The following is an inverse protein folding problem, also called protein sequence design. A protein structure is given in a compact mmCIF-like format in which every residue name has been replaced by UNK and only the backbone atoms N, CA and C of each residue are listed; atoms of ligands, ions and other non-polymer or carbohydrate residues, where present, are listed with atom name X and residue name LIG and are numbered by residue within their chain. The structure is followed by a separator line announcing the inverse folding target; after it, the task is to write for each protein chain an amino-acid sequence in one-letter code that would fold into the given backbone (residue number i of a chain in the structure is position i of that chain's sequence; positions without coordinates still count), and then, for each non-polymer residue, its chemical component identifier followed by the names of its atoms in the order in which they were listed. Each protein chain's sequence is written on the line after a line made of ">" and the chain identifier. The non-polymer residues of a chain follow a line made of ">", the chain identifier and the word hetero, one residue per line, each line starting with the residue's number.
data_IF_449253362646
#
_entry.id   IF_449253362646
#
_cell.length_a   1.000
_cell.length_b   1.000
_cell.length_c   1.000
_cell.angle_alpha   90.00
_cell.angle_beta   90.00
_cell.angle_gamma   90.00
#
_symmetry.space_group_name_H-M   'P 1'
#
loop_
_entity.id
_entity.type
_entity.pdbx_description
1 polymer ?
#
# COMPACT_ATOMS: atom_id res chain seq x y z
N UNK A 1 -1.15 12.36 11.02
CA UNK A 1 -0.38 11.77 11.90
C UNK A 1 0.37 10.98 12.29
N UNK A 2 2.28 10.94 12.09
CA UNK A 2 2.90 9.85 12.26
C UNK A 2 2.98 8.48 13.25
N UNK A 3 2.71 7.62 12.51
CA UNK A 3 2.59 6.57 14.10
C UNK A 3 4.12 6.04 14.20
N UNK A 4 4.76 7.10 15.20
CA UNK A 4 5.85 7.20 15.96
C UNK A 4 6.29 5.65 16.69
N UNK A 5 5.47 5.76 17.31
CA UNK A 5 5.41 4.11 18.39
C UNK A 5 4.03 3.19 18.42
N UNK A 6 3.51 2.62 17.71
CA UNK A 6 2.69 1.21 18.34
C UNK A 6 2.85 -0.24 18.70
N UNK A 7 2.10 -0.49 19.80
CA UNK A 7 2.60 -1.74 20.13
C UNK A 7 1.36 -2.60 20.10
N UNK A 8 -0.07 -2.67 18.95
CA UNK A 8 -0.57 -2.82 19.16
C UNK A 8 -0.58 -5.04 18.90
N UNK A 9 0.61 -5.34 17.82
CA UNK A 9 1.01 -6.71 17.86
C UNK A 9 2.12 -6.68 18.33
N UNK A 10 2.01 -7.13 19.25
CA UNK A 10 3.33 -7.63 20.06
C UNK A 10 4.43 -9.11 19.36
N UNK A 11 3.35 -9.59 18.19
CA UNK A 11 4.41 -10.67 17.31
C UNK A 11 5.24 -9.40 16.24
N UNK A 12 4.38 -8.56 16.19
CA UNK A 12 5.18 -7.43 15.46
C UNK A 12 6.24 -6.59 15.75
N UNK A 13 5.79 -6.80 16.74
CA UNK A 13 6.79 -5.88 17.49
C UNK A 13 7.87 -5.94 18.23
N UNK A 14 8.05 -7.26 18.26
CA UNK A 14 9.44 -8.33 18.86
C UNK A 14 9.94 -8.36 17.53
N UNK A 15 9.32 -8.63 16.15
CA UNK A 15 10.08 -9.20 14.69
C UNK A 15 10.81 -7.51 14.37
N UNK A 16 10.34 -6.82 14.89
CA UNK A 16 10.66 -5.51 14.30
C UNK A 16 11.99 -4.90 15.35
N UNK A 17 11.92 -5.47 16.59
CA UNK A 17 13.47 -5.50 17.89
C UNK A 17 14.26 -6.32 17.40
N UNK A 18 13.85 -7.97 17.06
CA UNK A 18 14.73 -8.76 16.19
C UNK A 18 15.81 -8.10 15.52
N UNK A 19 14.96 -7.55 14.29
CA UNK A 19 15.47 -6.84 12.87
C UNK A 19 16.41 -5.53 13.41
N UNK A 20 15.67 -5.14 13.72
CA UNK A 20 16.72 -3.42 15.14
C UNK A 20 18.22 -4.00 14.89
N UNK A 21 18.08 -5.10 15.98
CA UNK A 21 19.22 -5.32 16.16
C UNK A 21 20.06 -5.74 15.19
N UNK A 22 19.50 -6.60 14.13
CA UNK A 22 20.52 -7.47 13.33
C UNK A 22 20.85 -6.31 12.23
N UNK A 23 19.77 -5.63 12.39
CA UNK A 23 19.99 -4.49 10.75
C UNK A 23 19.86 -3.13 11.26
N UNK A 24 20.84 -2.64 12.24
CA UNK A 24 20.46 -1.19 13.05
C UNK A 24 20.48 0.13 12.25
N UNK A 25 21.04 -0.30 11.30
CA UNK A 25 20.99 1.34 10.10
C UNK A 25 19.67 1.17 9.07
N UNK A 26 18.78 0.03 9.45
CA UNK A 26 17.36 0.05 8.74
C UNK A 26 16.66 0.96 9.22
N UNK A 27 15.39 0.80 9.00
CA UNK A 27 14.10 1.89 9.50
C UNK A 27 13.38 0.95 10.06
N UNK A 28 13.27 -0.42 10.58
CA UNK A 28 12.94 -1.11 11.61
C UNK A 28 11.47 -0.80 12.41
N UNK A 29 10.75 0.67 11.66
CA UNK A 29 9.40 0.73 12.62
C UNK A 29 8.33 0.51 11.54
N UNK A 30 7.25 0.92 12.23
CA UNK A 30 5.37 1.23 11.53
C UNK A 30 5.84 2.03 10.37
N UNK A 31 6.14 1.94 8.57
CA UNK A 31 6.36 2.53 8.10
C UNK A 31 4.97 3.64 7.87
N UNK A 32 5.41 5.08 7.31
CA UNK A 32 4.64 5.77 7.52
C UNK A 32 4.08 5.92 5.80
N UNK A 33 2.92 6.68 5.43
CA UNK A 33 2.24 6.48 3.89
C UNK A 33 3.83 7.31 3.42
N UNK A 34 3.30 8.05 1.83
CA UNK A 34 4.32 8.71 1.40
C UNK A 34 3.90 8.77 0.26
N UNK A 35 3.85 10.63 0.54
CA UNK A 35 3.07 11.44 -1.29
C UNK A 35 2.64 12.31 -0.55
N UNK A 36 1.63 12.82 -1.17
CA UNK A 36 0.73 13.85 -0.91
C UNK A 36 -0.10 13.56 0.52
N UNK A 37 -0.12 14.74 1.32
CA UNK A 37 -0.69 14.68 2.59
C UNK A 37 -2.41 14.54 2.30
N UNK A 38 -3.02 14.96 1.34
CA UNK A 38 -4.05 15.07 0.94
C UNK A 38 -4.85 14.90 -0.62
N UNK A 39 -4.06 13.89 -1.35
CA UNK A 39 -4.20 12.92 -2.43
C UNK A 39 -5.56 12.76 -3.10
N UNK A 40 -5.21 13.30 -4.10
CA UNK A 40 -6.43 12.59 -4.97
C UNK A 40 -7.09 10.51 -5.23
N UNK A 41 -5.56 10.29 -5.29
CA UNK A 41 -5.39 9.20 -5.41
C UNK A 41 -4.69 8.56 -4.56
N UNK A 42 -5.39 7.37 -3.86
CA UNK A 42 -4.88 6.13 -2.46
C UNK A 42 -4.32 4.94 -3.09
N UNK A 43 -3.01 4.76 -3.18
CA UNK A 43 -2.39 3.05 -3.14
C UNK A 43 -2.82 2.54 -2.18
N UNK A 44 -3.20 1.41 -1.92
CA UNK A 44 -3.05 0.33 -0.45
C UNK A 44 -2.32 -0.36 -1.01
N UNK A 45 -1.32 -0.94 -0.23
CA UNK A 45 -0.56 -1.93 -0.40
C UNK A 45 -1.00 -3.56 0.87
N UNK A 46 -0.57 -4.46 0.70
CA UNK A 46 -0.18 -5.54 2.20
C UNK A 46 0.39 -5.06 3.37
N UNK A 47 1.41 -5.52 3.04
CA UNK A 47 2.57 -4.74 4.38
C UNK A 47 3.78 -4.52 3.72
N UNK A 48 4.62 -3.76 4.48
CA UNK A 48 6.13 -3.76 4.37
C UNK A 48 6.50 -4.90 4.47
N UNK A 49 7.65 -4.96 2.94
CA UNK A 49 8.66 -6.07 2.73
C UNK A 49 9.94 -5.79 3.33
N UNK A 50 11.03 -6.33 3.32
CA UNK A 50 12.06 -6.20 3.73
C UNK A 50 12.94 -4.61 3.18
N UNK A 51 12.58 -4.67 1.73
CA UNK A 51 13.52 -3.56 1.41
C UNK A 51 12.49 -1.95 1.55
N UNK A 52 11.28 -2.29 2.01
CA UNK A 52 10.19 -1.13 2.57
C UNK A 52 10.85 -1.34 3.89
N UNK A 53 11.12 -1.87 4.84
CA UNK A 53 11.59 -1.83 6.22
C UNK A 53 12.93 -1.29 6.00
N UNK A 54 13.81 -1.73 5.29
CA UNK A 54 15.29 -1.20 5.17
C UNK A 54 15.45 0.36 4.85
N UNK A 55 14.45 1.05 3.81
CA UNK A 55 14.38 2.09 3.53
C UNK A 55 13.21 2.78 4.35
N UNK A 56 12.17 2.57 5.22
CA UNK A 56 10.89 3.50 5.28
C UNK A 56 10.13 3.98 4.58
N UNK A 57 10.05 3.70 3.06
CA UNK A 57 9.16 4.01 2.18
C UNK A 57 8.52 3.08 1.46
N UNK A 58 6.79 2.98 1.41
CA UNK A 58 6.70 1.84 1.04
C UNK A 58 6.98 1.42 -0.27
N UNK A 59 6.75 0.06 -0.82
CA UNK A 59 7.65 -0.14 -1.88
C UNK A 59 8.52 -0.04 -2.79
N UNK A 60 9.42 0.50 -1.93
CA UNK A 60 11.06 1.05 -1.96
C UNK A 60 11.86 -0.27 -1.55
N UNK A 61 13.03 -1.03 -2.22
CA UNK A 61 13.77 -2.07 -2.37
C UNK A 61 13.35 -3.41 -2.29
N UNK A 62 11.84 -3.31 -3.30
CA UNK A 62 10.89 -4.72 -3.20
C UNK A 62 10.45 -4.51 -4.72
N UNK A 63 10.49 -5.67 -5.09
CA UNK A 63 10.39 -5.76 -6.53
C UNK A 63 9.23 -5.37 -6.93
N UNK A 64 7.89 -5.47 -6.46
CA UNK A 64 6.55 -4.67 -6.37
C UNK A 64 7.14 -3.09 -7.34
N UNK A 65 7.54 -2.64 -6.05
CA UNK A 65 8.08 -1.10 -6.62
C UNK A 65 8.85 -0.94 -7.74
N UNK A 66 9.29 -1.51 -8.83
CA UNK A 66 9.74 -1.93 -9.97
C UNK A 66 8.58 -1.67 -10.93
N UNK A 67 7.32 -1.89 -10.59
CA UNK A 67 6.45 -2.04 -11.57
C UNK A 67 5.42 -1.20 -11.03
N UNK A 68 5.30 -0.57 -9.65
CA UNK A 68 4.34 0.40 -9.39
C UNK A 68 4.65 1.81 -9.80
N UNK A 69 5.82 1.78 -9.14
CA UNK A 69 6.83 3.78 -9.35
C UNK A 69 6.62 3.76 -10.95
N UNK A 70 7.09 3.51 -11.95
CA UNK A 70 7.54 3.89 -13.47
C UNK A 70 5.55 3.54 -14.13
N UNK A 71 4.82 3.12 -13.59
CA UNK A 71 3.50 2.73 -13.94
C UNK A 71 2.97 4.06 -13.32
N UNK A 72 3.15 4.82 -11.85
CA UNK A 72 2.46 6.13 -11.55
C UNK A 72 3.45 7.34 -12.33
N UNK A 73 4.34 7.20 -12.87
CA UNK A 73 5.44 8.13 -13.37
C UNK A 73 4.37 8.01 -15.12
N UNK A 74 4.05 7.09 -15.67
CA UNK A 74 3.29 6.96 -16.86
C UNK A 74 2.04 7.10 -16.97
N UNK A 75 1.32 6.98 -15.84
CA UNK A 75 0.03 7.82 -15.29
C UNK A 75 -0.20 9.26 -14.84
N UNK A 76 1.42 10.11 -14.84
CA UNK A 76 1.17 11.72 -14.54
C UNK A 76 0.73 11.61 -12.78
N UNK A 77 0.85 10.46 -12.17
CA UNK A 77 0.57 10.49 -10.63
C UNK A 77 2.16 10.63 -10.22
N UNK A 78 3.40 10.54 -10.68
CA UNK A 78 4.81 10.72 -10.08
C UNK A 78 5.41 11.19 -11.07
N UNK A 79 6.41 12.19 -10.75
CA UNK A 79 7.94 12.27 -11.14
C UNK A 79 9.00 11.77 -11.05
N UNK A 80 9.98 12.44 -11.70
CA UNK A 80 11.50 11.33 -11.28
C UNK A 80 11.46 9.86 -11.51
N UNK A 81 12.77 9.83 -11.36
CA UNK A 81 13.50 8.15 -11.68
C UNK A 81 13.07 7.41 -10.39
N UNK A 82 12.55 5.98 -10.21
CA UNK A 82 12.67 5.35 -9.37
C UNK A 82 13.84 4.41 -9.25
N UNK A 83 14.92 4.33 -8.36
CA UNK A 83 15.85 3.82 -8.39
C UNK A 83 16.07 2.48 -6.80
N UNK A 84 14.88 2.42 -6.36
CA UNK A 84 14.56 1.45 -4.99
C UNK A 84 15.29 2.02 -3.92
N UNK A 85 15.38 3.36 -4.28
CA UNK A 85 16.20 3.81 -2.50
C UNK A 85 15.20 5.20 -2.42
N UNK A 86 15.21 5.27 -1.04
CA UNK A 86 14.91 6.02 -0.17
C UNK A 86 14.98 7.47 -0.55
N UNK A 87 16.50 7.53 -0.95
CA UNK A 87 16.71 9.05 -1.85
C UNK A 87 16.92 9.38 -2.76
N UNK A 88 16.28 8.28 -4.07
CA UNK A 88 15.92 8.56 -5.60
C UNK A 88 15.15 9.57 -5.63
N UNK A 89 15.02 10.17 -7.09
CA UNK A 89 14.00 11.60 -7.37
C UNK A 89 12.63 11.42 -7.37
N UNK A 90 12.11 10.28 -6.73
CA UNK A 90 10.36 10.06 -7.26
C UNK A 90 9.67 11.01 -6.28
N UNK A 91 9.26 11.65 -7.20
CA UNK A 91 7.70 12.65 -6.32
C UNK A 91 6.56 12.27 -6.57
N UNK A 92 5.68 12.21 -5.88
CA UNK A 92 4.21 11.96 -5.73
C UNK A 92 3.48 13.02 -6.52
N UNK A 93 2.57 12.74 -7.12
CA UNK A 93 1.75 14.11 -7.32
C UNK A 93 0.35 13.88 -7.48
N UNK A 94 -0.02 14.55 -6.41
CA UNK A 94 -1.84 13.98 -5.85
C UNK A 94 -2.04 12.54 -5.73
N UNK A 95 -0.93 12.15 -5.29
CA UNK A 95 -1.03 10.30 -4.91
C UNK A 95 -0.68 10.47 -3.91
N UNK A 96 -1.06 9.10 -3.09
CA UNK A 96 0.18 8.89 -1.66
C UNK A 96 -0.19 7.12 -1.72
N UNK A 97 0.55 6.62 -1.02
CA UNK A 97 0.87 5.06 -0.96
C UNK A 97 1.00 4.59 0.42
N UNK A 98 0.26 3.65 0.88
CA UNK A 98 0.25 3.29 2.10
C UNK A 98 0.08 1.38 1.92
N UNK A 99 -0.47 1.30 3.65
CA UNK A 99 0.02 -0.08 3.40
C UNK A 99 -1.20 -0.57 4.17
N UNK A 100 -2.01 -1.97 4.48
CA UNK A 100 -2.85 -2.11 5.33
C UNK A 100 -2.53 -2.70 6.33
N UNK A 101 -1.23 -3.45 6.80
CA UNK A 101 -0.72 -3.27 7.99
C UNK A 101 0.81 -2.08 8.33
N UNK A 102 1.13 -1.68 8.87
CA UNK A 102 2.29 -0.63 8.79
C UNK A 102 3.52 -1.29 9.18
N UNK A 103 3.28 -2.51 9.90
CA UNK A 103 4.68 -3.17 10.46
C UNK A 103 5.03 -4.42 9.33
N UNK A 104 6.60 -4.38 9.30
CA UNK A 104 6.95 -5.70 8.38
C UNK A 104 6.29 -6.99 9.52
N UNK A 105 5.52 -8.18 8.06
CA UNK A 105 5.51 -9.26 9.02
C UNK A 105 6.42 -10.14 8.70
N UNK A 106 6.73 -11.42 10.10
CA UNK A 106 7.77 -12.41 9.15
C UNK A 106 6.85 -13.21 8.06
N UNK A 107 7.76 -13.34 6.83
CA UNK A 107 7.35 -13.99 5.57
C UNK A 107 6.31 -13.14 4.53
N UNK A 108 6.49 -12.10 5.25
CA UNK A 108 5.48 -11.54 4.45
C UNK A 108 4.28 -11.17 4.75
N UNK A 109 3.87 -11.85 5.80
CA UNK A 109 2.48 -12.74 5.92
C UNK A 109 2.06 -12.14 7.63
N UNK A 110 0.67 -10.89 7.69
CA UNK A 110 0.65 -10.70 8.30
C UNK A 110 -0.80 -12.12 9.18
N UNK A 111 -1.49 -11.81 9.98
CA UNK A 111 -1.89 -12.40 10.72
C UNK A 111 -3.45 -11.66 10.65
N UNK A 112 -4.38 -12.59 10.86
CA UNK A 112 -5.51 -11.39 11.01
C UNK A 112 -5.86 -10.34 12.03
N UNK A 113 -5.47 -10.83 13.21
CA UNK A 113 -5.63 -10.09 14.45
C UNK A 113 -4.62 -8.28 14.24
N UNK A 114 -3.53 -9.26 13.65
CA UNK A 114 -2.76 -7.73 13.12
C UNK A 114 -3.07 -6.67 11.81
N UNK A 115 -3.86 -7.48 10.88
CA UNK A 115 -4.61 -6.80 10.02
C UNK A 115 -5.89 -5.74 10.99
N UNK A 116 -6.46 -6.65 11.70
CA UNK A 116 -7.80 -6.03 12.36
C UNK A 116 -7.16 -4.63 13.23
N UNK A 117 -5.65 -4.90 14.22
CA UNK A 117 -5.41 -3.79 14.78
C UNK A 117 -5.06 -2.83 14.15
N UNK A 118 -4.49 -2.63 12.48
CA UNK A 118 -3.72 -2.02 11.61
C UNK A 118 -5.54 -1.59 10.89
N UNK A 119 -6.45 -1.82 10.81
CA UNK A 119 -7.60 -0.87 10.36
C UNK A 119 -8.41 0.23 10.99
N UNK A 120 -8.00 0.71 12.29
CA UNK A 120 -8.20 1.95 12.49
C UNK A 120 -7.27 2.90 12.14
N UNK A 121 -6.03 2.50 11.98
CA UNK A 121 -5.18 3.79 11.71
C UNK A 121 -5.43 3.83 9.79
N UNK A 122 -5.70 3.22 9.48
CA UNK A 122 -6.15 3.03 7.59
C UNK A 122 -7.16 3.98 7.78
N UNK A 123 -8.44 3.90 9.02
CA UNK A 123 -9.71 4.68 8.69
C UNK A 123 -9.16 6.17 8.82
N UNK A 124 -8.27 6.15 9.85
CA UNK A 124 -8.14 7.87 10.06
C UNK A 124 -7.47 8.15 8.91
N UNK A 125 -6.87 7.54 8.10
CA UNK A 125 -5.63 8.14 7.16
C UNK A 125 -7.30 7.97 5.88
N UNK A 126 -7.81 7.54 5.75
CA UNK A 126 -8.88 7.47 4.42
C UNK A 126 -9.88 8.77 4.68
N UNK A 127 -9.93 9.28 6.19
CA UNK A 127 -11.00 10.48 6.82
C UNK A 127 -10.45 11.68 6.84
N UNK A 128 -8.68 11.47 7.07
CA UNK A 128 -7.84 12.90 6.50
C UNK A 128 -7.72 13.10 5.34
N UNK A 129 -8.20 12.68 4.12
CA UNK A 129 -7.87 12.35 2.62
C UNK A 129 -9.12 13.00 2.14
N UNK A 130 -9.10 14.78 2.65
CA UNK A 130 -10.91 15.40 1.80
C UNK A 130 -10.94 15.43 0.50
N UNK A 131 -9.76 15.48 -0.64
CA UNK A 131 -9.51 15.28 -1.98
C UNK A 131 -9.68 13.84 -2.80
N UNK A 132 -9.87 12.87 -1.67
CA UNK A 132 -9.61 11.64 -2.06
C UNK A 132 -10.58 11.26 -2.99
N UNK A 133 -10.52 10.41 -4.34
CA UNK A 133 -11.30 10.07 -5.65
C UNK A 133 -11.35 8.76 -5.72
N UNK A 134 -9.92 8.17 -5.86
CA UNK A 134 -9.86 7.29 -6.16
C UNK A 134 -9.17 6.25 -5.16
N UNK A 135 -8.87 4.71 -5.09
CA UNK A 135 -8.09 3.98 -3.62
C UNK A 135 -8.47 2.65 -4.72
N UNK A 136 -6.64 2.27 -5.04
CA UNK A 136 -6.18 1.59 -5.59
C UNK A 136 -5.46 0.46 -4.60
N UNK A 137 -6.20 -0.81 -4.27
CA UNK A 137 -5.91 -1.93 -3.59
C UNK A 137 -4.89 -2.83 -4.63
N UNK A 138 -4.37 -3.32 -3.66
CA UNK A 138 -2.73 -4.07 -4.18
C UNK A 138 -3.49 -5.20 -3.92
N UNK A 139 -3.77 -6.02 -4.15
CA UNK A 139 -4.18 -7.66 -4.02
C UNK A 139 -5.10 -7.45 -2.79
N UNK A 140 -6.17 -8.60 -2.27
CA UNK A 140 -7.49 -9.17 -1.43
C UNK A 140 -7.15 -8.69 -0.08
N UNK A 141 -6.27 -8.90 0.62
CA UNK A 141 -6.04 -8.23 1.69
C UNK A 141 -6.34 -6.54 1.82
N UNK A 142 -5.52 -6.02 1.15
CA UNK A 142 -5.54 -4.46 0.54
C UNK A 142 -6.65 -3.94 0.75
N UNK A 143 -7.86 -4.79 -0.16
CA UNK A 143 -9.17 -4.14 -0.70
C UNK A 143 -10.02 -4.39 0.74
N UNK A 144 -9.98 -6.06 1.08
CA UNK A 144 -10.74 -6.38 2.40
C UNK A 144 -10.60 -5.52 3.83
N UNK A 145 -8.97 -4.76 3.67
CA UNK A 145 -8.83 -3.65 4.72
C UNK A 145 -9.78 -2.40 4.61
N UNK A 146 -9.65 -1.64 3.66
CA UNK A 146 -10.02 -0.44 3.02
C UNK A 146 -11.84 -1.11 2.88
N UNK A 147 -12.54 -2.20 2.97
CA UNK A 147 -13.48 -2.16 3.32
C UNK A 147 -14.00 -2.80 4.29
N UNK A 148 -12.77 -2.87 5.48
CA UNK A 148 -13.27 -2.96 7.11
C UNK A 148 -13.04 -1.39 7.72
N UNK A 149 -12.39 -0.85 6.87
CA UNK A 149 -12.16 0.75 7.23
C UNK A 149 -13.43 1.28 7.19
N UNK A 150 -14.58 0.91 6.17
CA UNK A 150 -15.43 2.14 5.84
C UNK A 150 -16.78 1.14 6.49
N UNK A 151 -16.32 -0.24 7.10
CA UNK A 151 -17.42 -0.70 7.53
C UNK A 151 -18.11 -1.64 6.65
N UNK A 152 -17.89 -1.97 5.88
CA UNK A 152 -18.52 -2.70 4.72
C UNK A 152 -18.29 -3.92 5.19
N UNK A 153 -19.22 -5.22 4.07
CA UNK A 153 -18.85 -6.67 4.31
C UNK A 153 -18.31 -6.69 2.73
N UNK A 154 -17.67 -7.85 2.63
CA UNK A 154 -16.58 -7.98 1.52
C UNK A 154 -17.63 -8.94 0.71
N UNK A 155 -18.77 -9.47 0.82
CA UNK A 155 -19.46 -10.07 0.16
C UNK A 155 -20.25 -9.42 -0.65
N UNK A 156 -20.61 -8.24 -0.42
CA UNK A 156 -20.90 -7.03 -1.15
C UNK A 156 -20.21 -6.60 -2.27
N UNK A 157 -19.19 -6.63 -2.32
CA UNK A 157 -17.58 -5.86 -2.71
C UNK A 157 -16.38 -7.06 -3.24
N UNK A 158 -17.28 -8.43 -4.08
CA UNK A 158 -16.32 -9.34 -4.34
C UNK A 158 -14.68 -8.70 -4.88
N UNK A 159 -13.56 -9.73 -4.69
CA UNK A 159 -12.63 -9.19 -5.11
C UNK A 159 -12.38 -9.63 -6.49
N UNK A 160 -11.82 -9.21 -7.44
CA UNK A 160 -11.46 -9.39 -8.97
C UNK A 160 -10.13 -8.50 -8.95
N UNK A 161 -9.35 -8.95 -9.88
CA UNK A 161 -8.63 -7.36 -10.61
C UNK A 161 -9.40 -6.59 -11.90
N UNK A 162 -8.93 -5.67 -11.43
CA UNK A 162 -9.44 -4.42 -12.39
C UNK A 162 -10.71 -4.22 -12.05
N UNK A 163 -11.54 -4.83 -11.18
CA UNK A 163 -13.35 -4.63 -10.69
C UNK A 163 -12.97 -3.06 -10.04
N UNK A 164 -13.93 -1.90 -10.37
CA UNK A 164 -14.10 -0.79 -9.67
C UNK A 164 -15.53 -0.69 -8.82
N UNK A 165 -15.79 -0.39 -7.58
CA UNK A 165 -17.09 0.01 -6.49
C UNK A 165 -16.89 1.36 -6.28
N UNK A 166 -18.37 1.50 -6.36
CA UNK A 166 -18.56 3.12 -5.76
C UNK A 166 -18.88 2.81 -4.69
N UNK A 167 -17.84 3.50 -2.98
CA UNK A 167 -17.81 3.81 -2.03
C UNK A 167 -19.41 4.55 -1.39
N UNK A 168 -19.78 4.47 -0.42
CA UNK A 168 -20.77 5.41 0.29
C UNK A 168 -20.74 6.92 -0.23
N UNK A 169 -19.06 7.29 0.05
CA UNK A 169 -19.22 8.39 0.03
C UNK A 169 -18.74 9.04 -1.48
N UNK A 170 -18.85 8.55 -2.53
CA UNK A 170 -18.49 8.95 -4.13
C UNK A 170 -16.96 8.57 -4.26
N UNK A 171 -16.34 7.69 -3.41
CA UNK A 171 -14.81 7.36 -3.84
C UNK A 171 -15.21 6.30 -4.81
N UNK A 172 -13.93 6.28 -5.92
CA UNK A 172 -14.05 4.66 -6.55
C UNK A 172 -12.98 3.52 -6.00
N UNK A 173 -13.25 2.73 -5.19
CA UNK A 173 -12.28 1.72 -5.26
C UNK A 173 -12.38 0.78 -5.97
N UNK A 174 -10.77 0.61 -6.87
CA UNK A 174 -10.20 -0.56 -7.46
C UNK A 174 -9.67 -1.35 -7.09
N UNK A 175 -10.00 -2.71 -7.41
CA UNK A 175 -9.24 -3.67 -6.35
C UNK A 175 -7.94 -3.86 -7.96
N UNK A 176 -7.18 -4.68 -7.48
CA UNK A 176 -5.98 -5.49 -8.63
C UNK A 176 -4.82 -6.25 -7.39
N UNK A 177 -4.78 -7.35 -8.70
CA UNK A 177 -3.75 -8.18 -8.31
C UNK A 177 -2.32 -7.38 -7.83
N UNK A 178 -1.41 -8.11 -6.35
CA UNK A 178 -0.79 -7.19 -6.09
C UNK A 178 0.68 -7.19 -6.86
N UNK A 179 1.24 -6.57 -7.61
CA UNK A 179 2.64 -6.38 -8.30
C UNK A 179 3.50 -7.15 -7.47
N UNK A 180 3.51 -7.70 -6.59
CA UNK A 180 4.69 -9.01 -6.50
C UNK A 180 5.31 -10.01 -7.55
N UNK A 181 6.22 -10.30 -7.05
CA UNK A 181 7.22 -11.24 -8.30
C UNK A 181 6.49 -12.25 -8.70
N UNK A 182 5.81 -12.69 -7.60
CA UNK A 182 5.27 -14.06 -7.76
C UNK A 182 4.07 -14.19 -8.65
N UNK A 183 3.00 -13.10 -8.55
CA UNK A 183 1.83 -12.50 -9.79
C UNK A 183 2.54 -12.16 -10.97
N UNK A 184 3.74 -11.44 -11.07
CA UNK A 184 4.44 -10.73 -12.51
C UNK A 184 5.22 -11.75 -13.01
N UNK A 185 6.00 -13.20 -12.45
CA UNK A 185 6.77 -14.39 -12.63
C UNK A 185 5.70 -15.39 -13.11
N UNK A 186 4.81 -15.23 -12.51
CA UNK A 186 3.63 -16.19 -13.19
C UNK A 186 2.42 -15.80 -13.71
N UNK A 187 2.78 -14.87 -14.75
CA UNK A 187 2.21 -14.15 -15.81
C UNK A 187 0.76 -14.09 -15.51
N UNK A 188 0.44 -14.07 -13.61
CA UNK A 188 -1.20 -13.51 -13.29
C UNK A 188 -1.37 -12.05 -13.47
N UNK A 189 -0.84 -11.45 -13.25
CA UNK A 189 -0.01 -9.69 -13.56
C UNK A 189 0.94 -9.55 -14.58
N UNK A 190 0.16 -8.85 -15.40
CA UNK A 190 1.35 -8.38 -16.64
C UNK A 190 1.51 -6.67 -16.50
N UNK A 191 2.56 -6.28 -16.97
CA UNK A 191 2.88 -4.60 -17.15
C UNK A 191 1.55 -4.25 -17.52
N UNK A 192 1.13 -4.67 -18.83
CA UNK A 192 0.24 -3.59 -19.65
C UNK A 192 -1.85 -4.47 -18.87
N UNK A 193 -1.77 -5.65 -18.36
CA UNK A 193 -3.15 -5.54 -17.02
C UNK A 193 -2.70 -4.58 -15.96
N UNK A 194 -1.96 -4.68 -15.38
CA UNK A 194 -1.76 -3.45 -14.28
C UNK A 194 -2.01 -2.27 -14.41
N UNK A 195 -1.41 -1.44 -15.40
CA UNK A 195 -1.35 -0.10 -16.35
C UNK A 195 -3.45 0.19 -16.25
N UNK A 196 -3.84 -0.93 -17.25
CA UNK A 196 -5.44 -1.08 -17.33
C UNK A 196 -6.12 -0.45 -16.20
N UNK A 197 -5.64 -0.82 -14.30
CA UNK A 197 -6.21 -0.38 -13.85
C UNK A 197 -5.63 1.35 -13.56
N UNK A 198 -4.68 1.99 -13.99
CA UNK A 198 -4.15 3.30 -13.68
C UNK A 198 -5.17 4.18 -15.03
N UNK A 199 -5.46 3.34 -16.28
CA UNK A 199 -6.24 4.17 -17.18
C UNK A 199 -7.63 4.29 -16.88
N UNK A 200 -8.33 3.88 -15.65
CA UNK A 200 -9.58 4.13 -14.95
C UNK A 200 -9.44 5.40 -14.42
N UNK A 201 -8.21 5.76 -13.90
CA UNK A 201 -8.17 6.86 -12.73
C UNK A 201 -7.97 8.23 -13.55
N UNK A 202 -8.04 7.95 -15.16
CA UNK A 202 -7.84 9.35 -15.73
C UNK A 202 -9.48 10.12 -16.74
N UNK A 203 -10.30 9.41 -16.53
CA UNK A 203 -11.81 9.95 -16.79
C UNK A 203 -12.47 10.42 -15.86
#
# INVERSE_FOLDING_TARGET
>A
MMMKKCDKCPRLCAYLAENKIKNPSHFNGPVPPFGDDNPELLVVGLAPGRGTNRTGRPFTGDVAGELLYPTLVKFGWATGTFEAKADDTIVLKRCRITNAVKCLPPENKPIGSEINNCVPHLRAELQEMSNLKWIVCLGTIAHESVLKAYGLKKKEYPFAHNVAYTLPDGKILIASYHCSKYNTSTKRLTPESFEEVFKRLTK
#
